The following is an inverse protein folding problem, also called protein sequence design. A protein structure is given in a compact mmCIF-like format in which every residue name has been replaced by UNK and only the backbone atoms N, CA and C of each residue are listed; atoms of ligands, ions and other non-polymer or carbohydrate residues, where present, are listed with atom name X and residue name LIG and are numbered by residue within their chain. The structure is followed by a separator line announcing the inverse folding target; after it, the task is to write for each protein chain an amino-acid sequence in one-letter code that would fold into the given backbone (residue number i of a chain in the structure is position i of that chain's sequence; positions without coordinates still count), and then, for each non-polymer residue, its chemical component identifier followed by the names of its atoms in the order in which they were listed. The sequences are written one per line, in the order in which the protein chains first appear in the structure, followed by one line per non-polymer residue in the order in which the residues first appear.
data_IF_855822753360
#
_entry.id   IF_855822753360
#
_cell.length_a   1.000
_cell.length_b   1.000
_cell.length_c   1.000
_cell.angle_alpha   90.00
_cell.angle_beta   90.00
_cell.angle_gamma   90.00
#
_symmetry.space_group_name_H-M   'P 1'
#
loop_
_entity.id
_entity.type
_entity.pdbx_description
1 polymer ?
#
# COMPACT_ATOMS: atom_id res chain seq x y z
N UNK A 1 -37.88 13.83 33.47
CA UNK A 1 -38.02 13.94 31.85
C UNK A 1 -37.75 12.58 31.29
N UNK A 2 -37.84 11.38 30.71
CA UNK A 2 -37.53 9.97 30.32
C UNK A 2 -36.59 10.31 28.79
N UNK A 3 -35.71 9.34 28.95
CA UNK A 3 -35.33 9.76 27.63
C UNK A 3 -35.97 9.54 25.94
N UNK A 4 -37.31 8.69 26.92
CA UNK A 4 -37.71 8.65 25.54
C UNK A 4 -38.47 9.47 24.81
N UNK A 5 -39.46 10.21 26.00
CA UNK A 5 -39.55 11.48 25.91
C UNK A 5 -38.83 12.98 24.98
N UNK A 6 -38.01 13.06 25.06
CA UNK A 6 -36.65 14.00 24.73
C UNK A 6 -36.35 13.25 23.47
N UNK A 7 -36.08 11.96 23.33
CA UNK A 7 -36.25 11.93 21.90
C UNK A 7 -37.34 12.20 20.88
N UNK A 8 -38.74 11.74 21.25
CA UNK A 8 -40.04 11.82 20.59
C UNK A 8 -39.94 13.50 20.13
N UNK A 9 -39.30 14.41 21.24
CA UNK A 9 -39.31 16.05 20.99
C UNK A 9 -38.24 16.52 20.29
N UNK A 10 -37.41 15.79 20.33
CA UNK A 10 -36.35 16.17 19.21
C UNK A 10 -36.48 15.89 17.59
N UNK A 11 -37.30 14.40 17.64
CA UNK A 11 -37.62 14.06 16.09
C UNK A 11 -39.06 15.12 16.06
N UNK A 12 -39.51 15.43 16.71
CA UNK A 12 -40.60 16.66 16.14
C UNK A 12 -39.94 17.75 15.61
N UNK A 13 -39.09 18.21 16.66
CA UNK A 13 -38.31 19.29 16.32
C UNK A 13 -37.63 19.20 14.66
N UNK A 14 -36.78 18.36 14.59
CA UNK A 14 -36.36 17.94 13.01
C UNK A 14 -37.19 18.10 12.37
N UNK A 15 -38.29 17.72 12.77
CA UNK A 15 -39.36 17.76 11.72
C UNK A 15 -39.96 19.00 10.61
N UNK A 16 -40.56 19.66 11.78
CA UNK A 16 -40.41 21.10 11.78
C UNK A 16 -39.44 22.08 10.73
N UNK A 17 -38.62 21.93 10.86
CA UNK A 17 -36.93 22.06 9.97
C UNK A 17 -36.95 21.25 8.56
N UNK A 18 -37.65 20.33 8.05
CA UNK A 18 -36.93 19.13 7.28
C UNK A 18 -35.19 19.74 6.39
N UNK A 19 -35.74 20.89 5.28
CA UNK A 19 -34.53 21.20 4.61
C UNK A 19 -33.19 21.66 5.75
N UNK A 20 -33.65 22.20 6.45
CA UNK A 20 -32.54 22.91 7.38
C UNK A 20 -31.20 21.59 7.99
N UNK A 21 -32.73 20.80 8.28
CA UNK A 21 -32.19 19.89 10.10
C UNK A 21 -31.66 18.82 8.95
N UNK A 22 -31.89 18.32 7.08
CA UNK A 22 -31.22 17.10 6.75
C UNK A 22 -30.18 17.64 5.74
N UNK A 23 -29.68 19.24 5.68
CA UNK A 23 -28.98 19.51 5.17
C UNK A 23 -27.31 19.40 6.46
N UNK A 24 -27.93 19.98 7.42
CA UNK A 24 -26.84 19.84 8.40
C UNK A 24 -26.33 18.33 9.16
N UNK A 25 -27.70 17.57 8.88
CA UNK A 25 -27.51 16.11 9.33
C UNK A 25 -26.72 15.27 7.99
N UNK A 26 -26.77 15.92 7.15
CA UNK A 26 -26.19 15.55 5.60
C UNK A 26 -24.75 15.81 5.72
N UNK A 27 -24.44 16.94 6.18
CA UNK A 27 -23.10 17.71 6.73
C UNK A 27 -21.72 16.65 7.36
N UNK A 28 -22.63 16.41 8.41
CA UNK A 28 -21.97 15.19 9.37
C UNK A 28 -21.85 14.03 9.22
N UNK A 29 -22.92 13.40 8.53
CA UNK A 29 -23.10 12.37 7.79
C UNK A 29 -21.62 11.77 6.65
N UNK A 30 -21.44 13.42 6.38
CA UNK A 30 -20.63 13.11 5.13
C UNK A 30 -19.51 13.20 5.02
N UNK A 31 -19.03 14.35 6.31
CA UNK A 31 -17.75 13.81 6.79
C UNK A 31 -17.25 12.85 7.48
N UNK A 32 -17.59 11.86 8.01
CA UNK A 32 -17.76 10.65 8.66
C UNK A 32 -17.66 9.52 7.71
N UNK A 33 -18.37 10.00 6.50
CA UNK A 33 -18.39 8.96 5.35
C UNK A 33 -17.07 9.03 5.08
N UNK A 34 -16.33 10.24 4.36
CA UNK A 34 -15.65 10.50 3.91
C UNK A 34 -14.03 10.12 4.48
N UNK A 35 -14.11 10.29 5.60
CA UNK A 35 -13.05 9.74 6.77
C UNK A 35 -12.76 7.99 7.33
N UNK A 36 -13.61 7.61 7.37
CA UNK A 36 -13.73 6.47 7.45
C UNK A 36 -13.37 5.39 6.14
N UNK A 37 -14.15 5.92 4.62
CA UNK A 37 -13.73 5.57 3.71
C UNK A 37 -11.95 5.89 3.14
N UNK A 38 -11.76 7.06 3.15
CA UNK A 38 -10.43 7.34 2.95
C UNK A 38 -9.23 6.53 3.75
N UNK A 39 -9.86 6.18 5.30
CA UNK A 39 -8.78 5.18 6.30
C UNK A 39 -9.08 4.30 5.28
N UNK A 40 -10.14 3.40 5.01
CA UNK A 40 -10.00 2.39 4.53
C UNK A 40 -9.24 1.90 3.00
N UNK A 41 -9.79 3.07 1.67
CA UNK A 41 -8.76 3.30 0.88
C UNK A 41 -6.90 3.12 0.71
N UNK A 42 -7.01 3.97 2.15
CA UNK A 42 -5.18 3.82 2.71
C UNK A 42 -5.12 2.59 2.93
N UNK A 43 -5.80 1.81 3.97
CA UNK A 43 -5.49 0.04 4.34
C UNK A 43 -5.77 -0.74 3.71
N UNK A 44 -6.66 -0.30 2.30
CA UNK A 44 -6.36 -1.31 1.33
C UNK A 44 -5.12 -1.46 0.13
N UNK A 45 -4.87 -0.21 -0.01
CA UNK A 45 -3.59 0.19 -0.71
C UNK A 45 -2.28 -0.31 -0.04
N UNK A 46 -2.10 -0.39 1.16
CA UNK A 46 -1.39 -0.60 1.96
C UNK A 46 -1.22 -2.09 2.31
N UNK A 47 -2.03 -2.86 2.33
CA UNK A 47 -2.34 -4.40 2.13
C UNK A 47 -2.40 -4.94 1.07
N UNK A 48 -2.77 -3.88 0.06
CA UNK A 48 -2.18 -4.51 -1.42
C UNK A 48 -0.73 -4.53 -1.60
N UNK A 49 -0.54 -3.53 -1.50
CA UNK A 49 0.93 -3.21 -2.11
C UNK A 49 2.06 -4.30 -0.97
N UNK A 50 1.54 -4.44 0.40
CA UNK A 50 2.33 -5.94 0.72
C UNK A 50 2.20 -7.13 -0.30
N UNK A 51 1.21 -7.68 -0.59
CA UNK A 51 1.13 -8.16 -1.36
C UNK A 51 1.58 -8.76 -2.80
N UNK A 52 1.81 -7.13 -3.44
CA UNK A 52 2.73 -7.06 -4.37
C UNK A 52 4.44 -7.78 -3.80
N UNK A 53 4.71 -6.68 -2.40
CA UNK A 53 5.99 -6.86 -2.53
C UNK A 53 6.37 -8.38 -2.15
N UNK A 54 5.28 -9.36 -1.80
CA UNK A 54 5.66 -10.26 -1.22
C UNK A 54 5.46 -11.78 -2.39
N UNK A 55 5.09 -11.23 -3.50
CA UNK A 55 4.97 -11.80 -4.74
C UNK A 55 6.57 -11.11 -5.69
N UNK A 56 7.14 -10.38 -5.38
CA UNK A 56 8.78 -9.72 -6.11
C UNK A 56 9.56 -10.09 -5.23
N UNK A 57 9.62 -10.49 -4.34
CA UNK A 57 10.62 -10.67 -3.02
C UNK A 57 11.09 -9.67 -2.12
N UNK A 58 11.28 -10.06 -0.74
CA UNK A 58 11.25 -8.63 0.31
C UNK A 58 12.72 -8.20 0.09
N UNK A 59 13.00 -7.31 0.41
CA UNK A 59 13.81 -6.38 0.62
C UNK A 59 14.87 -6.53 -0.48
N UNK A 60 15.00 -6.54 -1.48
CA UNK A 60 15.98 -7.05 -2.86
C UNK A 60 16.33 -5.63 -3.35
N UNK A 61 17.66 -5.47 -3.89
CA UNK A 61 18.15 -4.30 -4.15
C UNK A 61 18.37 -5.16 -5.13
N UNK A 62 18.26 -4.47 -6.65
CA UNK A 62 19.27 -5.11 -7.86
C UNK A 62 20.16 -4.12 -8.63
N UNK A 63 21.22 -4.43 -8.99
CA UNK A 63 22.30 -3.58 -8.60
C UNK A 63 22.87 -3.26 -10.24
N UNK A 64 22.37 -2.66 -11.42
CA UNK A 64 22.81 -2.76 -12.63
C UNK A 64 24.26 -1.79 -13.08
N UNK A 65 25.02 -2.71 -14.04
CA UNK A 65 26.04 -1.53 -14.73
C UNK A 65 25.65 -0.34 -15.40
N UNK A 66 26.35 0.58 -15.28
CA UNK A 66 26.17 1.61 -15.99
C UNK A 66 27.58 1.84 -16.54
N UNK A 67 27.37 3.58 -16.36
CA UNK A 67 28.84 4.52 -16.89
C UNK A 67 28.91 5.57 -15.91
N UNK A 68 30.11 5.58 -15.92
CA UNK A 68 30.86 6.56 -14.82
C UNK A 68 30.40 8.22 -15.40
N UNK A 69 29.68 8.63 -14.46
CA UNK A 69 29.71 10.12 -14.32
C UNK A 69 30.79 11.03 -13.39
N UNK A 70 31.64 10.78 -12.76
CA UNK A 70 32.54 10.91 -11.48
C UNK A 70 33.51 10.51 -12.24
N UNK A 71 34.38 11.32 -11.87
CA UNK A 71 35.98 11.10 -12.25
C UNK A 71 36.89 10.44 -10.42
N UNK A 72 36.95 8.90 -11.09
CA UNK A 72 37.68 8.64 -9.45
C UNK A 72 39.07 7.64 -10.18
N UNK A 73 39.89 7.16 -8.96
CA UNK A 73 41.27 6.65 -8.71
C UNK A 73 41.77 7.15 -10.33
N UNK A 74 41.67 8.43 -10.79
CA UNK A 74 42.48 9.27 -11.85
C UNK A 74 42.20 8.56 -13.47
N UNK A 75 40.85 8.18 -13.42
CA UNK A 75 40.11 7.41 -14.40
C UNK A 75 39.36 8.40 -14.77
N UNK A 76 38.52 8.89 -16.03
CA UNK A 76 37.69 9.72 -17.10
C UNK A 76 36.52 9.05 -16.58
N UNK A 77 35.63 10.46 -16.27
CA UNK A 77 34.14 9.65 -16.35
C UNK A 77 33.83 9.46 -17.84
N UNK A 78 32.81 8.94 -18.12
CA UNK A 78 32.23 8.41 -19.17
C UNK A 78 32.62 6.63 -19.48
N UNK A 79 33.33 5.56 -18.42
CA UNK A 79 33.27 4.76 -18.75
C UNK A 79 32.14 3.71 -18.30
N UNK A 80 32.22 2.74 -19.45
CA UNK A 80 31.38 1.62 -19.18
C UNK A 80 31.71 0.49 -18.01
N UNK A 81 31.18 0.66 -17.02
CA UNK A 81 31.68 -0.73 -16.02
C UNK A 81 30.83 -1.82 -16.68
N UNK A 82 31.37 -3.34 -16.09
CA UNK A 82 30.47 -4.69 -15.93
C UNK A 82 30.99 -5.21 -15.08
N UNK A 83 29.88 -5.56 -14.40
CA UNK A 83 29.86 -6.61 -13.22
C UNK A 83 29.87 -7.83 -14.30
N UNK A 84 30.86 -8.60 -13.06
CA UNK A 84 31.86 -9.99 -13.71
C UNK A 84 31.24 -11.06 -12.15
N UNK A 85 31.14 -12.23 -12.68
CA UNK A 85 31.09 -13.23 -11.45
C UNK A 85 32.18 -13.52 -10.77
N UNK A 86 33.19 -13.15 -11.11
CA UNK A 86 34.59 -12.88 -10.34
C UNK A 86 34.45 -11.88 -9.05
N UNK A 87 33.26 -10.55 -9.29
CA UNK A 87 33.51 -9.98 -8.19
C UNK A 87 32.70 -10.63 -6.99
N UNK A 88 31.73 -11.58 -7.15
CA UNK A 88 31.13 -11.69 -6.11
C UNK A 88 31.80 -12.47 -5.26
N UNK A 89 32.69 -13.11 -5.17
CA UNK A 89 33.17 -13.75 -3.61
C UNK A 89 33.82 -12.40 -3.42
N UNK A 90 34.52 -11.40 -3.89
CA UNK A 90 35.27 -10.47 -3.04
C UNK A 90 34.00 -9.51 -2.46
N UNK A 91 32.84 -9.11 -3.37
CA UNK A 91 31.72 -8.48 -2.55
C UNK A 91 31.52 -9.01 -1.52
N UNK A 92 31.19 -10.61 -1.65
CA UNK A 92 30.39 -10.68 -0.39
C UNK A 92 31.53 -10.86 0.92
N UNK A 93 32.82 -10.82 0.83
CA UNK A 93 33.70 -10.79 1.58
C UNK A 93 33.71 -9.48 2.60
N UNK A 94 33.43 -8.84 1.96
CA UNK A 94 33.73 -7.43 2.17
C UNK A 94 31.88 -6.52 2.43
N UNK A 95 31.32 -7.51 2.20
CA UNK A 95 29.69 -7.35 2.58
C UNK A 95 29.11 -8.38 3.42
N UNK A 96 29.56 -8.06 4.85
CA UNK A 96 29.09 -9.29 5.68
C UNK A 96 27.52 -8.82 6.15
N UNK A 97 26.77 -7.34 5.86
CA UNK A 97 25.36 -7.23 6.41
C UNK A 97 24.89 -7.67 5.58
N UNK A 98 24.84 -8.22 4.00
CA UNK A 98 24.67 -8.80 3.23
C UNK A 98 24.10 -10.25 3.37
N UNK A 99 23.38 -11.12 2.82
CA UNK A 99 22.95 -12.09 3.15
C UNK A 99 23.21 -12.85 1.41
N UNK A 100 22.58 -12.63 0.67
CA UNK A 100 22.91 -13.11 -0.39
C UNK A 100 23.53 -11.85 -1.56
N UNK A 101 24.46 -12.38 -2.48
CA UNK A 101 24.89 -11.41 -3.87
C UNK A 101 24.72 -12.65 -4.63
N UNK A 102 23.95 -12.44 -5.62
CA UNK A 102 23.71 -13.38 -6.75
C UNK A 102 23.93 -13.23 -7.89
N UNK A 103 24.52 -13.54 -9.01
CA UNK A 103 24.69 -13.56 -10.25
C UNK A 103 23.01 -13.42 -10.95
N UNK A 104 22.84 -12.74 -11.91
CA UNK A 104 21.60 -12.64 -12.78
C UNK A 104 22.04 -12.34 -13.88
N UNK A 105 21.75 -13.39 -15.13
CA UNK A 105 22.32 -13.64 -16.64
C UNK A 105 20.76 -13.45 -17.35
N UNK A 106 20.36 -12.70 -18.36
CA UNK A 106 18.76 -12.62 -18.80
C UNK A 106 19.14 -12.87 -20.48
N UNK A 107 18.26 -13.57 -21.07
CA UNK A 107 18.46 -13.86 -22.49
C UNK A 107 17.29 -14.36 -22.91
N UNK A 108 16.51 -13.26 -23.99
CA UNK A 108 15.07 -13.75 -24.70
C UNK A 108 15.12 -14.59 -25.62
N UNK A 109 14.99 -15.86 -25.75
CA UNK A 109 15.53 -17.03 -26.61
C UNK A 109 14.44 -17.55 -27.18
N UNK A 110 14.27 -18.37 -28.29
CA UNK A 110 13.65 -18.67 -28.80
C UNK A 110 13.43 -20.17 -28.41
N UNK A 111 11.94 -20.68 -27.66
CA UNK A 111 12.13 -21.57 -27.18
C UNK A 111 10.92 -22.90 -27.76
N UNK A 112 11.52 -24.27 -27.25
CA UNK A 112 10.57 -24.76 -27.83
C UNK A 112 10.26 -26.46 -27.17
N UNK A 113 8.94 -27.09 -27.41
CA UNK A 113 8.81 -28.52 -26.49
C UNK A 113 8.51 -29.44 -27.87
N UNK A 114 8.44 -30.20 -27.88
CA UNK A 114 7.63 -31.40 -28.73
C UNK A 114 6.08 -30.98 -28.97
N UNK A 115 5.63 -29.71 -28.62
CA UNK A 115 4.56 -29.84 -29.08
C UNK A 115 4.45 -27.48 -29.40
N UNK A 116 4.76 -26.93 -28.47
CA UNK A 116 4.55 -25.87 -28.98
C UNK A 116 6.24 -25.30 -29.02
N UNK A 117 6.13 -23.67 -29.83
CA UNK A 117 7.34 -23.11 -29.52
C UNK A 117 7.03 -21.68 -28.96
N UNK A 118 8.06 -20.79 -28.29
CA UNK A 118 7.71 -19.12 -27.65
C UNK A 118 8.77 -18.98 -27.95
N UNK A 119 8.67 -17.40 -27.38
CA UNK A 119 9.98 -16.60 -27.52
C UNK A 119 9.73 -15.94 -25.47
N UNK A 120 10.40 -16.30 -25.18
CA UNK A 120 10.00 -16.14 -24.01
C UNK A 120 11.63 -16.40 -23.07
N UNK A 121 12.26 -15.42 -22.12
CA UNK A 121 13.31 -15.30 -21.23
C UNK A 121 13.62 -16.41 -20.42
N UNK A 122 15.24 -16.64 -20.48
CA UNK A 122 15.92 -17.43 -19.85
C UNK A 122 16.44 -16.95 -18.44
N UNK A 123 15.96 -17.20 -17.32
CA UNK A 123 16.99 -16.31 -16.30
C UNK A 123 17.99 -17.54 -15.81
N UNK A 124 19.16 -17.33 -15.78
CA UNK A 124 20.59 -17.90 -15.18
C UNK A 124 21.10 -17.36 -13.32
N UNK A 125 20.45 -18.23 -12.68
CA UNK A 125 21.48 -17.72 -11.44
C UNK A 125 21.99 -18.54 -10.44
N UNK A 126 21.87 -18.43 -9.39
CA UNK A 126 22.53 -19.46 -8.01
C UNK A 126 21.24 -19.68 -7.56
N UNK A 127 21.25 -21.09 -7.05
CA UNK A 127 19.83 -21.78 -6.07
C UNK A 127 19.08 -20.58 -5.29
N UNK A 128 20.08 -19.92 -4.49
CA UNK A 128 19.12 -19.08 -3.62
C UNK A 128 18.01 -18.17 -4.04
N UNK A 129 18.20 -17.94 -5.73
CA UNK A 129 17.09 -17.11 -6.45
C UNK A 129 15.80 -17.75 -6.32
N UNK A 130 15.24 -18.86 -5.88
CA UNK A 130 14.25 -19.18 -5.45
C UNK A 130 13.79 -18.37 -4.24
N UNK A 131 14.57 -18.39 -3.63
CA UNK A 131 14.09 -17.84 -2.02
C UNK A 131 13.69 -16.53 -2.36
N UNK A 132 14.74 -15.52 -2.32
CA UNK A 132 15.26 -14.28 -3.12
C UNK A 132 14.02 -13.69 -4.09
N UNK A 133 13.10 -14.61 -5.11
CA UNK A 133 11.84 -13.77 -5.64
C UNK A 133 10.83 -14.78 -5.65
N UNK A 134 10.78 -15.27 -4.34
CA UNK A 134 9.48 -15.93 -3.53
C UNK A 134 9.05 -16.95 -4.70
N UNK A 135 10.12 -17.90 -5.83
CA UNK A 135 9.18 -18.27 -6.65
C UNK A 135 9.36 -19.94 -5.50
N UNK A 136 7.74 -20.01 -5.58
CA UNK A 136 7.13 -21.59 -4.90
C UNK A 136 7.20 -22.61 -5.89
N UNK A 137 7.31 -23.91 -5.68
CA UNK A 137 7.53 -24.83 -6.41
C UNK A 137 6.35 -25.74 -6.57
N UNK A 138 5.51 -26.09 -7.51
CA UNK A 138 4.09 -26.58 -7.90
C UNK A 138 4.25 -27.78 -7.64
N UNK A 139 5.34 -28.49 -8.62
CA UNK A 139 5.86 -29.47 -9.34
C UNK A 139 6.99 -29.95 -9.28
N UNK A 140 7.66 -30.91 -8.80
CA UNK A 140 9.29 -31.21 -9.39
C UNK A 140 10.51 -30.14 -8.10
N UNK A 141 11.02 -29.81 -8.40
CA UNK A 141 12.33 -29.02 -7.85
C UNK A 141 12.91 -27.78 -8.49
N UNK A 142 13.43 -27.18 -7.44
CA UNK A 142 14.33 -25.82 -7.66
C UNK A 142 15.65 -27.06 -8.41
N UNK A 143 16.82 -26.16 -8.59
CA UNK A 143 17.73 -26.92 -8.95
C UNK A 143 18.64 -26.30 -8.05
N UNK A 144 19.67 -27.06 -7.57
CA UNK A 144 20.51 -26.81 -6.56
C UNK A 144 21.80 -26.72 -7.23
N UNK A 145 23.06 -26.28 -5.97
CA UNK A 145 24.44 -26.36 -6.29
C UNK A 145 25.18 -27.57 -6.66
N UNK A 146 24.71 -28.77 -6.73
CA UNK A 146 25.34 -29.95 -7.52
C UNK A 146 25.14 -29.32 -9.21
N UNK A 147 23.62 -29.31 -9.52
CA UNK A 147 23.21 -28.71 -10.68
C UNK A 147 23.97 -27.76 -11.36
N UNK A 148 24.41 -26.64 -10.63
CA UNK A 148 25.23 -25.44 -11.16
C UNK A 148 26.22 -26.12 -10.73
N UNK A 149 27.31 -26.76 -10.08
CA UNK A 149 28.38 -27.31 -10.22
C UNK A 149 28.72 -28.17 -11.08
N UNK A 150 27.71 -28.85 -11.38
CA UNK A 150 27.92 -30.11 -12.67
C UNK A 150 27.52 -29.95 -14.24
N UNK A 151 27.48 -28.36 -14.33
CA UNK A 151 26.83 -27.50 -15.36
C UNK A 151 25.43 -27.89 -15.85
N UNK A 152 24.31 -28.60 -15.16
CA UNK A 152 23.71 -29.58 -15.72
C UNK A 152 22.31 -28.49 -16.30
N UNK A 153 21.86 -28.92 -17.82
CA UNK A 153 21.32 -28.93 -18.80
C UNK A 153 19.62 -28.92 -17.94
N UNK A 154 19.00 -28.25 -16.51
CA UNK A 154 18.14 -28.43 -16.13
C UNK A 154 17.25 -27.29 -16.04
N UNK A 155 15.81 -26.70 -16.47
CA UNK A 155 15.40 -26.06 -16.19
C UNK A 155 14.27 -26.20 -15.55
N UNK A 156 13.52 -24.98 -14.88
CA UNK A 156 12.95 -24.79 -14.22
C UNK A 156 11.31 -23.97 -14.51
N UNK A 157 10.49 -23.93 -14.59
CA UNK A 157 9.50 -23.78 -15.96
C UNK A 157 8.62 -22.54 -15.08
N UNK A 158 8.34 -21.09 -15.36
CA UNK A 158 7.01 -20.59 -14.72
C UNK A 158 6.00 -21.09 -15.62
N UNK A 159 4.97 -20.78 -14.57
CA UNK A 159 3.44 -21.21 -14.84
C UNK A 159 2.66 -21.06 -15.94
N UNK A 160 2.89 -19.60 -16.50
CA UNK A 160 2.44 -19.68 -17.60
C UNK A 160 3.65 -19.78 -19.03
N UNK A 161 4.82 -19.87 -18.78
CA UNK A 161 5.57 -20.69 -19.62
C UNK A 161 5.34 -22.36 -20.00
N UNK A 162 4.99 -23.17 -18.81
CA UNK A 162 5.14 -24.46 -18.81
C UNK A 162 3.68 -24.48 -19.78
N UNK A 163 2.26 -23.49 -19.22
CA UNK A 163 1.01 -23.80 -20.25
C UNK A 163 1.43 -23.34 -21.56
N UNK A 164 2.08 -22.50 -22.17
CA UNK A 164 2.64 -22.08 -23.68
C UNK A 164 3.35 -23.29 -24.19
N UNK A 165 4.15 -23.99 -23.44
CA UNK A 165 4.96 -25.15 -23.87
C UNK A 165 4.41 -26.25 -24.47
N UNK A 166 3.74 -26.63 -22.89
CA UNK A 166 3.26 -28.20 -22.66
C UNK A 166 1.58 -27.88 -23.21
N UNK A 167 0.55 -26.83 -22.72
CA UNK A 167 -0.79 -26.82 -22.35
C UNK A 167 -0.94 -27.96 -20.91
N UNK A 168 -1.66 -28.36 -21.28
CA UNK A 168 -1.83 -28.84 -19.93
C UNK A 168 -1.56 -30.77 -19.89
N UNK A 169 -0.60 -30.87 -20.57
CA UNK A 169 0.56 -32.32 -20.71
C UNK A 169 1.23 -31.65 -19.53
N UNK A 170 1.60 -33.03 -18.84
CA UNK A 170 3.06 -32.93 -17.78
C UNK A 170 4.47 -32.35 -18.49
N UNK A 171 4.72 -31.33 -17.53
CA UNK A 171 6.41 -31.21 -17.94
C UNK A 171 7.01 -31.66 -17.53
N UNK A 172 7.35 -32.20 -16.19
CA UNK A 172 8.48 -32.88 -15.75
C UNK A 172 9.04 -33.93 -16.58
N UNK A 173 10.50 -33.95 -16.20
CA UNK A 173 11.46 -34.94 -17.17
C UNK A 173 11.38 -34.79 -18.50
N UNK A 174 10.31 -34.14 -19.36
CA UNK A 174 10.79 -33.85 -20.83
C UNK A 174 11.53 -32.14 -21.01
N UNK A 175 11.59 -32.89 -22.25
CA UNK A 175 12.88 -31.83 -22.62
C UNK A 175 11.89 -30.57 -23.45
N UNK A 176 12.83 -29.57 -23.03
CA UNK A 176 12.78 -28.08 -23.78
C UNK A 176 13.78 -27.48 -24.10
N UNK A 177 13.93 -27.28 -25.48
CA UNK A 177 14.72 -26.83 -26.04
C UNK A 177 14.98 -25.11 -26.24
N UNK A 178 16.20 -24.53 -25.74
CA UNK A 178 16.48 -23.27 -25.67
C UNK A 178 17.22 -22.82 -26.73
N UNK A 179 16.71 -22.24 -27.44
CA UNK A 179 17.95 -22.42 -28.77
C UNK A 179 18.49 -23.36 -29.30
N UNK A 180 17.79 -24.33 -29.34
CA UNK A 180 17.92 -25.81 -29.79
C UNK A 180 18.66 -26.70 -28.96
N UNK A 181 19.32 -26.15 -27.98
CA UNK A 181 19.90 -26.94 -27.21
C UNK A 181 18.29 -27.33 -25.81
N UNK A 182 19.24 -28.72 -25.70
CA UNK A 182 18.09 -29.99 -25.12
C UNK A 182 18.31 -29.36 -23.26
N UNK A 183 17.25 -29.24 -22.41
CA UNK A 183 16.99 -28.98 -21.28
C UNK A 183 16.05 -29.71 -20.36
N UNK A 184 16.53 -30.36 -19.48
CA UNK A 184 15.28 -31.51 -18.75
C UNK A 184 14.72 -30.51 -18.21
N UNK A 185 13.11 -30.63 -17.96
CA UNK A 185 12.06 -29.99 -16.91
C UNK A 185 12.11 -30.61 -15.23
N UNK A 186 12.55 -30.02 -14.98
CA UNK A 186 12.73 -30.59 -13.65
C UNK A 186 12.00 -30.30 -12.63
N UNK A 187 11.19 -28.81 -12.53
CA UNK A 187 10.01 -28.39 -11.93
C UNK A 187 9.24 -27.14 -12.56
N UNK A 188 8.26 -26.75 -12.30
CA UNK A 188 6.96 -26.14 -12.48
C UNK A 188 6.50 -24.80 -10.99
N UNK A 189 7.11 -23.74 -11.86
CA UNK A 189 6.54 -22.96 -10.76
C UNK A 189 4.74 -22.57 -10.37
N UNK A 190 4.34 -22.80 -9.31
CA UNK A 190 3.03 -22.25 -8.77
C UNK A 190 2.68 -21.02 -9.28
N UNK A 191 1.82 -20.71 -9.55
CA UNK A 191 1.29 -19.44 -10.43
C UNK A 191 1.49 -18.24 -9.29
N UNK A 192 1.82 -17.43 -9.55
CA UNK A 192 2.43 -16.07 -9.00
C UNK A 192 1.70 -14.81 -9.43
N UNK A 193 1.38 -13.80 -8.80
CA UNK A 193 0.91 -12.82 -8.94
C UNK A 193 2.03 -11.76 -8.64
N UNK A 194 2.27 -11.07 -9.91
CA UNK A 194 3.18 -9.45 -10.19
C UNK A 194 2.64 -8.54 -10.71
N UNK A 195 2.80 -7.44 -9.69
CA UNK A 195 2.82 -6.18 -10.55
C UNK A 195 3.55 -5.46 -11.26
N UNK A 196 5.02 -5.90 -10.80
CA UNK A 196 6.02 -4.87 -11.30
C UNK A 196 7.52 -6.69 -11.72
N UNK A 197 7.96 -5.55 -12.37
CA UNK A 197 9.19 -6.76 -13.22
C UNK A 197 10.01 -5.70 -13.85
N UNK A 198 11.68 -6.18 -13.86
CA UNK A 198 12.97 -5.23 -14.45
C UNK A 198 12.97 -5.86 -15.78
N UNK A 199 12.71 -7.28 -15.76
CA UNK A 199 12.83 -8.04 -17.04
C UNK A 199 11.76 -8.95 -17.77
N UNK A 200 10.62 -8.55 -16.92
CA UNK A 200 9.53 -9.76 -17.16
C UNK A 200 9.15 -10.49 -16.23
N UNK A 201 7.76 -10.92 -16.54
CA UNK A 201 7.13 -11.83 -15.40
C UNK A 201 7.80 -12.97 -14.79
N UNK A 202 8.00 -13.44 -14.04
CA UNK A 202 8.43 -14.41 -13.67
C UNK A 202 7.62 -16.19 -13.75
N UNK A 203 6.53 -15.63 -14.01
CA UNK A 203 5.27 -16.74 -14.62
C UNK A 203 5.79 -17.20 -15.99
N UNK A 204 6.09 -16.08 -16.92
CA UNK A 204 6.54 -16.51 -18.37
C UNK A 204 8.00 -16.85 -18.64
N UNK A 205 8.92 -16.98 -17.07
CA UNK A 205 10.18 -17.49 -17.41
C UNK A 205 10.57 -18.36 -17.51
N UNK A 206 11.71 -19.23 -18.06
CA UNK A 206 12.27 -20.22 -17.40
C UNK A 206 13.55 -20.22 -16.90
N UNK A 207 13.95 -20.82 -15.73
CA UNK A 207 14.83 -20.23 -15.27
C UNK A 207 16.24 -21.60 -14.95
N UNK A 208 17.02 -21.46 -15.25
CA UNK A 208 18.44 -22.58 -15.54
C UNK A 208 19.34 -22.23 -14.34
N UNK A 209 20.49 -23.35 -14.81
CA UNK A 209 21.67 -22.76 -13.17
C UNK A 209 22.55 -21.91 -14.33
N UNK A 210 22.92 -20.69 -13.29
CA UNK A 210 23.65 -19.86 -13.83
C UNK A 210 25.10 -20.21 -14.52
N UNK A 211 25.80 -21.47 -14.61
CA UNK A 211 26.82 -22.30 -15.24
C UNK A 211 26.22 -22.92 -16.60
N UNK A 212 25.34 -23.30 -16.35
CA UNK A 212 24.72 -23.61 -17.48
C UNK A 212 24.26 -22.13 -18.42
N UNK A 213 23.58 -21.86 -17.79
CA UNK A 213 23.64 -20.04 -19.02
C UNK A 213 24.62 -19.85 -19.41
N UNK A 214 25.67 -19.53 -18.59
CA UNK A 214 26.94 -18.67 -18.82
C UNK A 214 27.50 -19.66 -20.04
N UNK A 215 27.51 -21.01 -20.04
CA UNK A 215 27.71 -21.61 -21.14
C UNK A 215 27.27 -21.78 -22.58
N UNK A 216 26.30 -21.98 -22.45
CA UNK A 216 25.24 -22.08 -23.51
C UNK A 216 24.76 -20.91 -24.02
N UNK A 217 24.84 -19.81 -23.36
CA UNK A 217 24.16 -18.42 -24.13
C UNK A 217 25.20 -17.69 -23.66
N UNK A 218 26.65 -17.52 -23.97
CA UNK A 218 28.00 -16.86 -23.37
C UNK A 218 27.40 -15.51 -24.55
N UNK A 219 27.48 -14.17 -23.55
CA UNK A 219 27.60 -12.75 -23.82
C UNK A 219 28.55 -12.22 -25.56
N UNK A 220 28.34 -11.33 -26.31
CA UNK A 220 29.34 -11.30 -27.69
C UNK A 220 30.00 -10.01 -27.09
N UNK A 221 31.20 -9.64 -27.81
CA UNK A 221 31.91 -8.69 -27.20
C UNK A 221 31.20 -7.65 -27.50
N UNK A 222 31.59 -6.61 -26.91
CA UNK A 222 32.64 -5.84 -25.52
C UNK A 222 32.34 -7.14 -24.38
N UNK A 223 31.50 -7.20 -24.02
CA UNK A 223 31.18 -8.70 -22.78
C UNK A 223 31.84 -9.58 -23.13
N UNK A 224 32.04 -10.29 -22.34
CA UNK A 224 32.93 -11.60 -22.17
C UNK A 224 31.84 -12.86 -21.18
N UNK A 225 32.30 -13.74 -20.94
CA UNK A 225 31.81 -15.38 -20.85
C UNK A 225 31.24 -14.67 -19.31
N UNK A 226 32.17 -13.66 -18.25
CA UNK A 226 31.89 -13.66 -16.88
C UNK A 226 31.19 -12.34 -16.61
N UNK A 227 30.32 -11.69 -17.95
CA UNK A 227 29.88 -10.46 -17.75
C UNK A 227 28.81 -10.97 -17.06
N UNK A 228 28.40 -10.13 -16.15
CA UNK A 228 26.70 -10.15 -15.77
C UNK A 228 26.08 -9.26 -16.13
N UNK A 229 24.69 -9.56 -16.51
CA UNK A 229 23.34 -8.46 -16.57
C UNK A 229 23.09 -7.87 -15.15
N UNK A 230 22.92 -8.26 -14.09
CA UNK A 230 22.91 -7.61 -12.75
C UNK A 230 23.17 -8.25 -11.81
N UNK A 231 22.98 -8.05 -10.35
CA UNK A 231 23.53 -8.58 -9.25
C UNK A 231 22.41 -8.11 -8.60
N UNK A 232 21.95 -9.57 -7.55
CA UNK A 232 20.61 -9.53 -6.85
C UNK A 232 21.46 -9.05 -5.59
N UNK A 233 20.95 -8.55 -4.78
CA UNK A 233 21.53 -8.44 -3.19
C UNK A 233 20.78 -8.28 -2.29
N UNK A 234 20.62 -8.88 -1.30
CA UNK A 234 19.64 -8.96 -0.08
C UNK A 234 20.26 -8.93 0.83
N UNK A 235 19.73 -8.02 1.87
CA UNK A 235 20.48 -7.91 3.32
C UNK A 235 20.01 -9.31 4.01
N UNK A 236 20.96 -9.37 5.36
CA UNK A 236 20.52 -9.96 6.38
C UNK A 236 19.53 -10.00 7.26
N UNK A 237 18.85 -8.40 7.18
CA UNK A 237 17.76 -8.23 7.80
C UNK A 237 17.18 -6.94 7.15
N UNK A 238 16.23 -6.32 7.79
CA UNK A 238 15.61 -5.06 7.05
C UNK A 238 16.39 -3.87 7.72
N UNK A 239 17.20 -4.26 9.31
CA UNK A 239 18.16 -3.07 9.84
C UNK A 239 19.49 -2.75 8.92
N UNK A 240 19.94 -4.22 8.48
CA UNK A 240 21.27 -4.15 7.78
C UNK A 240 20.89 -3.86 6.18
N UNK A 241 19.81 -3.39 5.99
CA UNK A 241 19.60 -2.74 3.96
C UNK A 241 20.69 -1.70 3.66
N UNK A 242 20.39 -0.16 4.61
CA UNK A 242 21.19 0.41 4.27
C UNK A 242 23.11 0.48 4.42
N UNK A 243 23.41 -0.79 5.22
CA UNK A 243 24.53 -1.50 5.46
C UNK A 243 25.09 -2.07 4.54
N UNK A 244 24.63 -2.99 3.99
CA UNK A 244 24.35 -3.81 3.27
C UNK A 244 24.49 -3.19 1.84
N UNK A 245 24.20 -2.36 1.46
CA UNK A 245 23.69 -1.52 0.45
C UNK A 245 24.72 -0.60 -0.01
N UNK A 246 25.59 -0.03 0.91
CA UNK A 246 26.69 0.50 1.18
C UNK A 246 27.98 -0.18 1.02
N UNK A 247 28.26 -1.12 1.58
CA UNK A 247 29.40 -2.57 1.19
C UNK A 247 29.45 -2.45 0.22
N UNK A 248 28.19 -3.17 -0.30
CA UNK A 248 28.11 -3.82 -1.69
C UNK A 248 28.32 -2.37 -2.84
N UNK A 249 27.99 -1.47 -2.95
CA UNK A 249 28.66 -0.65 -3.58
C UNK A 249 30.07 -0.03 -3.74
N UNK A 250 30.44 -0.27 -2.11
CA UNK A 250 32.06 0.25 -1.69
C UNK A 250 32.72 -0.91 -2.67
N UNK A 251 32.42 -1.86 -2.67
CA UNK A 251 33.00 -3.41 -2.84
C UNK A 251 33.06 -2.97 -4.59
N UNK A 252 32.33 -2.58 -4.77
CA UNK A 252 32.20 -2.76 -6.26
C UNK A 252 33.01 -1.68 -7.32
N UNK A 253 33.11 -0.38 -6.31
CA UNK A 253 33.36 0.42 -6.44
C UNK A 253 35.24 0.38 -6.54
N UNK A 254 35.35 -0.40 -5.53
CA UNK A 254 36.94 -0.98 -5.03
C UNK A 254 37.32 -1.48 -6.46
N UNK A 255 36.55 -2.75 -6.86
CA UNK A 255 37.33 -3.82 -7.77
C UNK A 255 36.74 -2.30 -9.54
N UNK A 256 35.89 -1.94 -9.70
CA UNK A 256 35.68 -1.40 -10.88
C UNK A 256 36.53 0.06 -11.14
N UNK A 257 36.85 0.50 -9.91
CA UNK A 257 37.95 2.22 -9.46
C UNK A 257 36.60 3.11 -10.38
N UNK A 258 35.14 3.36 -9.31
CA UNK A 258 34.65 4.33 -9.48
C UNK A 258 34.31 5.04 -8.32
N UNK A 259 33.60 6.08 -8.39
CA UNK A 259 33.31 6.72 -7.01
C UNK A 259 31.63 6.29 -6.64
N UNK A 260 31.84 5.67 -5.52
CA UNK A 260 30.97 4.97 -4.51
C UNK A 260 29.87 5.51 -4.49
N UNK A 261 30.04 7.35 -4.74
CA UNK A 261 28.73 8.20 -4.75
C UNK A 261 27.94 8.29 -6.44
N UNK A 262 28.32 7.56 -7.11
CA UNK A 262 28.13 7.57 -8.73
C UNK A 262 26.98 6.95 -8.55
N UNK A 263 25.86 7.32 -8.95
CA UNK A 263 24.58 6.27 -9.01
C UNK A 263 24.73 5.87 -10.43
N UNK A 264 25.02 6.59 -11.20
CA UNK A 264 25.30 6.18 -12.78
C UNK A 264 26.38 5.02 -13.22
N UNK A 265 27.21 4.80 -12.56
CA UNK A 265 28.22 3.69 -12.27
C UNK A 265 27.60 2.37 -11.88
N UNK A 266 26.76 2.38 -10.82
CA UNK A 266 26.09 1.46 -10.37
C UNK A 266 24.54 1.86 -9.81
N UNK A 267 23.76 1.70 -10.74
CA UNK A 267 22.19 2.32 -10.70
C UNK A 267 21.30 1.05 -9.32
N UNK A 268 21.33 1.50 -8.21
CA UNK A 268 20.38 0.67 -7.70
C UNK A 268 18.68 0.59 -7.70
N UNK A 269 18.48 -0.73 -8.34
CA UNK A 269 16.74 -0.72 -7.98
C UNK A 269 16.65 -1.46 -6.91
N UNK A 270 15.78 -0.73 -5.29
CA UNK A 270 15.44 -0.83 -4.46
C UNK A 270 14.07 -0.88 -3.74
N UNK A 271 13.84 -2.44 -3.86
CA UNK A 271 12.44 -2.13 -3.56
C UNK A 271 12.00 -2.35 -1.98
N UNK A 272 13.11 -1.88 -1.35
CA UNK A 272 12.66 -1.20 -0.09
C UNK A 272 12.40 0.52 0.07
N UNK A 273 12.83 1.03 -0.68
CA UNK A 273 13.22 2.33 -0.81
C UNK A 273 12.10 3.02 -1.18
N UNK A 274 11.64 2.27 -2.24
CA UNK A 274 10.14 1.94 -3.15
C UNK A 274 9.14 1.75 -2.37
N UNK A 275 9.14 0.75 -1.67
CA UNK A 275 8.17 0.93 -0.54
C UNK A 275 8.07 1.56 0.64
N UNK A 276 9.02 2.61 0.67
CA UNK A 276 8.71 3.26 2.21
C UNK A 276 8.74 5.19 1.07
N UNK A 277 9.25 5.09 -0.13
CA UNK A 277 8.55 6.00 -0.72
C UNK A 277 7.33 5.95 -1.06
N UNK A 278 6.49 4.64 -1.64
CA UNK A 278 5.25 4.85 -1.62
C UNK A 278 4.07 5.05 0.14
N UNK A 279 5.00 4.01 0.73
CA UNK A 279 4.32 4.13 2.55
C UNK A 279 4.19 5.77 2.98
N UNK A 280 5.24 6.79 2.50
CA UNK A 280 4.97 8.27 2.84
C UNK A 280 3.96 8.73 1.65
N UNK A 281 4.00 8.69 0.54
CA UNK A 281 3.46 9.30 -0.03
C UNK A 281 1.53 8.66 0.17
N UNK A 282 1.40 7.63 0.32
CA UNK A 282 -0.03 7.03 1.24
C UNK A 282 -0.37 7.88 2.47
N UNK A 283 0.81 8.07 3.43
CA UNK A 283 0.46 8.31 5.25
C UNK A 283 0.13 9.70 4.71
N UNK A 284 1.28 10.78 3.85
CA UNK A 284 0.45 12.13 3.33
C UNK A 284 -0.69 12.47 2.82
N UNK A 285 -0.96 11.39 1.65
CA UNK A 285 -2.51 11.46 1.45
C UNK A 285 -3.74 11.10 2.43
N UNK A 286 -3.13 10.37 3.82
CA UNK A 286 -3.99 10.14 4.56
C UNK A 286 -4.32 11.09 5.53
N UNK A 287 -3.38 11.74 5.83
CA UNK A 287 -3.18 13.22 6.66
C UNK A 287 -4.21 14.20 6.07
N UNK A 288 -3.57 14.57 4.46
CA UNK A 288 -4.30 15.45 3.53
C UNK A 288 -5.84 15.52 4.02
N UNK A 289 -6.24 14.17 3.45
CA UNK A 289 -7.79 13.60 3.06
C UNK A 289 -8.31 14.03 4.63
N UNK A 290 -7.66 13.74 5.77
CA UNK A 290 -7.82 13.50 7.30
C UNK A 290 -8.43 15.19 7.61
N UNK A 291 -7.53 16.15 6.69
CA UNK A 291 -7.74 17.15 7.31
C UNK A 291 -9.27 17.71 6.31
N UNK A 292 -9.26 17.00 5.01
CA UNK A 292 -10.34 18.01 4.42
C UNK A 292 -11.75 16.89 5.11
N UNK A 293 -11.79 16.26 5.38
CA UNK A 293 -12.81 15.24 6.51
C UNK A 293 -13.05 15.94 7.90
N UNK A 294 -12.21 16.21 8.58
CA UNK A 294 -11.98 17.22 9.95
C UNK A 294 -12.68 17.92 9.80
N UNK A 295 -12.37 18.88 8.45
CA UNK A 295 -13.23 20.33 8.15
C UNK A 295 -14.59 20.41 7.95
N UNK A 296 -14.49 19.14 6.78
CA UNK A 296 -15.90 19.22 6.72
C UNK A 296 -16.79 18.53 7.89
N UNK A 297 -16.28 18.07 8.75
CA UNK A 297 -17.06 17.38 9.92
C UNK A 297 -17.15 19.17 10.72
N UNK A 298 -16.37 19.72 10.84
CA UNK A 298 -16.65 20.85 11.31
C UNK A 298 -17.38 21.85 11.15
N UNK A 299 -17.37 22.03 9.26
CA UNK A 299 -18.40 22.42 8.76
C UNK A 299 -20.37 22.40 9.16
N UNK A 300 -20.61 20.39 9.01
CA UNK A 300 -21.47 20.40 9.53
C UNK A 300 -21.43 20.28 10.82
N UNK A 301 -20.77 20.60 11.98
CA UNK A 301 -20.66 21.18 13.52
C UNK A 301 -21.58 22.11 13.92
N UNK A 302 -21.13 23.67 13.01
CA UNK A 302 -21.23 24.90 12.87
C UNK A 302 -22.58 24.77 12.06
N UNK A 303 -23.15 23.96 11.32
CA UNK A 303 -24.53 23.59 10.85
C UNK A 303 -25.28 23.16 11.94
N UNK A 304 -24.89 22.25 12.76
CA UNK A 304 -26.05 22.14 13.89
C UNK A 304 -26.19 23.26 14.91
N UNK A 305 -24.73 23.79 15.00
CA UNK A 305 -24.94 24.94 15.91
C UNK A 305 -25.83 26.09 16.05
N UNK A 306 -25.52 26.28 14.42
CA UNK A 306 -27.04 27.30 14.22
C UNK A 306 -28.05 26.70 14.28
N UNK A 307 -28.65 25.71 13.76
CA UNK A 307 -29.98 25.22 13.98
C UNK A 307 -30.38 25.43 15.08
N UNK A 308 -29.54 24.96 16.15
CA UNK A 308 -29.82 25.18 17.70
C UNK A 308 -30.34 26.24 18.13
N UNK A 309 -29.66 27.34 17.93
CA UNK A 309 -29.27 28.51 18.00
C UNK A 309 -31.08 29.16 17.55
N UNK A 310 -31.29 29.22 16.56
CA UNK A 310 -32.75 29.49 15.92
C UNK A 310 -33.78 28.52 16.88
N UNK A 311 -33.36 26.92 16.72
CA UNK A 311 -34.18 26.29 17.93
C UNK A 311 -34.79 27.03 19.27
N UNK A 312 -33.53 27.30 19.78
CA UNK A 312 -33.37 28.24 21.28
C UNK A 312 -34.47 29.46 21.06
N UNK A 313 -34.06 30.27 20.07
CA UNK A 313 -34.78 31.62 19.71
C UNK A 313 -36.08 31.52 19.75
N UNK A 314 -36.92 30.24 19.29
CA UNK A 314 -37.72 29.83 18.31
C UNK A 314 -38.52 29.42 20.28
N UNK A 315 -37.66 28.63 20.76
CA UNK A 315 -38.12 28.39 22.06
C UNK A 315 -37.96 29.07 23.52
N UNK A 316 -37.94 30.31 23.31
CA UNK A 316 -37.31 31.26 24.19
C UNK A 316 -38.36 31.71 24.87
N UNK A 317 -39.64 31.67 24.57
CA UNK A 317 -41.02 31.88 25.78
C UNK A 317 -41.10 30.67 26.84
N UNK A 318 -40.90 29.50 25.95
CA UNK A 318 -41.30 28.40 26.51
C UNK A 318 -40.32 27.90 27.56
N UNK A 319 -38.60 28.33 27.35
CA UNK A 319 -37.82 28.51 27.71
C UNK A 319 -38.09 29.28 29.63
N UNK A 320 -38.44 30.66 29.42
CA UNK A 320 -38.38 31.35 30.29
C UNK A 320 -39.90 30.86 31.25
N UNK A 321 -41.17 30.33 30.66
CA UNK A 321 -41.87 29.70 31.36
C UNK A 321 -41.74 28.66 32.29
N UNK A 322 -40.58 27.66 31.55
CA UNK A 322 -40.09 26.81 32.36
C UNK A 322 -38.79 27.26 34.07
N UNK A 323 -38.11 28.40 33.54
CA UNK A 323 -37.61 28.95 34.48
C UNK A 323 -38.13 30.26 35.73
N UNK A 324 -39.62 30.42 35.34
CA UNK A 324 -40.27 31.32 36.32
C UNK A 324 -41.18 30.11 37.43
N UNK A 325 -41.14 29.02 36.76
CA UNK A 325 -41.88 28.40 37.53
C UNK A 325 -41.01 27.47 38.65
N UNK A 326 -39.14 27.93 38.50
CA UNK A 326 -38.94 27.33 39.21
C UNK A 326 -37.57 26.42 38.62
N UNK A 327 -37.55 26.03 37.19
CA UNK A 327 -36.47 25.11 36.71
C UNK A 327 -35.02 25.69 36.65
N UNK A 328 -34.12 25.26 37.24
CA UNK A 328 -33.15 25.31 37.54
C UNK A 328 -32.00 25.27 35.90
N UNK A 329 -31.02 26.30 36.01
CA UNK A 329 -30.46 26.55 34.48
C UNK A 329 -29.70 25.34 33.71
N UNK A 330 -29.09 24.46 34.86
CA UNK A 330 -28.48 23.35 34.67
C UNK A 330 -29.72 22.11 33.72
N UNK A 331 -30.80 22.28 34.31
CA UNK A 331 -31.56 21.56 33.55
C UNK A 331 -32.01 21.96 32.12
N UNK A 332 -31.92 23.02 32.09
CA UNK A 332 -32.10 23.47 30.93
C UNK A 332 -30.85 23.53 29.68
N UNK A 333 -29.66 23.55 30.05
CA UNK A 333 -28.56 23.70 29.48
C UNK A 333 -28.48 21.89 29.24
N UNK A 334 -28.72 20.93 29.90
CA UNK A 334 -28.50 19.73 29.79
C UNK A 334 -29.41 18.94 28.53
N UNK A 335 -30.78 19.75 28.78
CA UNK A 335 -31.93 19.21 27.57
C UNK A 335 -30.91 19.70 25.99
N UNK A 336 -31.06 20.96 26.11
CA UNK A 336 -30.20 21.78 24.90
C UNK A 336 -29.25 20.82 24.34
N UNK A 337 -28.63 20.56 25.31
CA UNK A 337 -27.19 19.44 24.82
C UNK A 337 -27.45 18.53 24.80
N UNK A 338 -28.21 17.58 25.17
CA UNK A 338 -28.54 16.04 24.89
C UNK A 338 -29.28 16.13 23.22
N UNK A 339 -30.15 17.58 23.14
CA UNK A 339 -30.97 17.37 21.85
C UNK A 339 -30.00 17.55 20.85
N UNK A 340 -28.82 18.47 20.88
CA UNK A 340 -27.89 18.43 20.34
C UNK A 340 -26.72 17.28 19.72
N UNK A 341 -26.67 16.19 20.96
CA UNK A 341 -25.83 15.38 20.76
C UNK A 341 -26.84 14.14 20.16
N UNK A 342 -28.11 14.15 20.38
CA UNK A 342 -28.58 13.80 19.53
C UNK A 342 -28.68 13.35 18.52
N UNK A 343 -28.85 14.96 17.34
CA UNK A 343 -28.83 14.72 16.17
C UNK A 343 -27.49 14.66 15.51
N UNK A 344 -26.29 15.13 16.31
CA UNK A 344 -24.85 13.97 15.98
C UNK A 344 -25.05 13.08 15.55
N UNK A 345 -24.94 12.38 16.88
CA UNK A 345 -24.79 10.62 16.89
C UNK A 345 -25.71 10.29 15.48
N UNK A 346 -26.87 10.67 15.78
CA UNK A 346 -28.33 9.82 14.56
C UNK A 346 -26.99 10.49 13.21
N UNK A 347 -26.90 11.41 13.17
CA UNK A 347 -25.81 11.82 11.41
C UNK A 347 -24.82 10.88 11.73
N UNK A 348 -23.93 10.93 12.41
CA UNK A 348 -22.89 10.08 12.57
C UNK A 348 -23.13 8.36 12.07
N UNK A 349 -24.34 8.03 13.04
CA UNK A 349 -24.53 6.55 12.70
C UNK A 349 -25.34 6.80 11.42
N UNK A 350 -25.67 7.28 10.61
CA UNK A 350 -26.14 7.63 8.91
C UNK A 350 -24.68 7.19 8.41
N UNK A 351 -23.94 8.49 8.73
CA UNK A 351 -22.60 8.11 8.11
C UNK A 351 -21.68 7.23 8.22
N UNK A 352 -21.60 6.75 9.05
CA UNK A 352 -21.46 5.33 9.41
C UNK A 352 -22.16 4.15 8.31
N UNK A 353 -22.76 3.99 8.66
CA UNK A 353 -23.69 2.94 7.93
C UNK A 353 -23.73 3.07 6.54
N UNK A 354 -23.40 3.70 6.07
CA UNK A 354 -23.58 4.57 4.32
C UNK A 354 -22.02 4.24 4.35
N UNK A 355 -20.85 4.59 4.92
CA UNK A 355 -19.59 4.08 4.62
C UNK A 355 -19.09 2.60 4.71
N UNK A 356 -20.02 1.42 5.68
CA UNK A 356 -19.48 0.41 5.79
C UNK A 356 -20.48 -0.36 4.43
N UNK A 357 -21.68 0.47 4.12
CA UNK A 357 -22.44 -0.77 3.36
C UNK A 357 -21.49 0.10 1.93
N UNK A 358 -20.81 1.12 1.76
CA UNK A 358 -20.44 1.31 0.34
C UNK A 358 -18.75 0.90 0.12
N UNK A 359 -18.57 0.53 1.16
CA UNK A 359 -16.99 -0.33 1.27
C UNK A 359 -17.49 -1.90 0.60
N UNK A 360 -18.64 -2.31 1.28
CA UNK A 360 -19.14 -3.65 1.24
C UNK A 360 -19.55 -4.01 -0.57
N UNK A 361 -20.03 -2.71 -0.82
CA UNK A 361 -20.77 -2.96 -2.41
C UNK A 361 -19.36 -2.78 -3.13
N UNK A 362 -18.59 -1.80 -3.14
CA UNK A 362 -17.03 -2.17 -3.54
C UNK A 362 -16.30 -3.26 -3.94
N UNK A 363 -16.07 -3.48 -2.37
CA UNK A 363 -15.49 -5.23 -2.56
C UNK A 363 -16.01 -6.01 -3.34
N UNK A 364 -17.25 -6.04 -3.94
CA UNK A 364 -18.38 -6.84 -4.77
C UNK A 364 -17.07 -7.16 -6.04
N UNK A 365 -16.38 -5.92 -6.51
CA UNK A 365 -16.22 -5.49 -7.69
C UNK A 365 -14.46 -6.12 -8.22
N UNK A 366 -14.30 -6.36 -9.10
CA UNK A 366 -12.77 -6.95 -9.36
C UNK A 366 -11.63 -5.79 -9.37
N UNK A 367 -10.94 -5.73 -8.11
CA UNK A 367 -10.24 -5.19 -7.96
C UNK A 367 -8.85 -5.21 -8.36
N UNK A 368 -7.71 -4.56 -8.86
CA UNK A 368 -6.59 -4.38 -9.01
C UNK A 368 -5.96 -5.13 -7.89
N UNK A 369 -4.49 -6.40 -8.00
CA UNK A 369 -3.60 -6.70 -7.12
C UNK A 369 -2.84 -5.45 -6.24
N UNK A 370 -2.40 -4.40 -6.42
CA UNK A 370 -1.88 -3.46 -5.93
C UNK A 370 -2.92 -2.62 -4.39
N UNK A 371 -3.77 -3.32 -4.70
CA UNK A 371 -5.21 -2.42 -4.02
C UNK A 371 -6.19 -3.96 -3.58
N UNK A 372 -5.95 -3.93 -2.35
CA UNK A 372 -6.98 -5.25 -1.53
C UNK A 372 -8.27 -4.88 -1.50
N UNK A 373 -9.33 -3.61 -1.55
CA UNK A 373 -10.18 -2.68 -1.77
C UNK A 373 -10.19 -2.08 -0.71
N UNK A 374 -11.57 -1.61 -0.22
CA UNK A 374 -12.08 -0.83 0.72
C UNK A 374 -12.06 -1.58 2.07
N UNK A 375 -11.00 -1.27 3.13
CA UNK A 375 -10.82 -2.60 4.18
C UNK A 375 -10.75 -1.11 5.33
N UNK A 376 -11.91 -0.86 6.15
CA UNK A 376 -12.35 -0.33 7.20
C UNK A 376 -11.77 -0.91 8.67
N UNK A 377 -10.80 -0.17 8.88
CA UNK A 377 -10.30 -0.94 10.25
C UNK A 377 -11.12 -0.42 11.86
N UNK A 378 -11.29 -1.06 12.87
CA UNK A 378 -11.59 -1.20 14.10
C UNK A 378 -11.30 0.32 14.60
N UNK A 379 -9.71 0.45 14.36
CA UNK A 379 -8.89 1.81 14.50
C UNK A 379 -9.62 2.98 13.77
N UNK A 380 -9.74 3.10 12.77
CA UNK A 380 -10.65 3.99 12.18
C UNK A 380 -11.60 4.44 12.50
N UNK A 381 -12.48 3.59 12.96
CA UNK A 381 -14.14 3.42 13.77
C UNK A 381 -13.94 4.32 15.24
N UNK A 382 -13.10 3.58 15.68
CA UNK A 382 -12.72 4.34 17.06
C UNK A 382 -12.57 5.55 16.95
N UNK A 383 -11.68 6.22 15.87
CA UNK A 383 -11.25 7.46 15.69
C UNK A 383 -11.66 8.28 15.56
N UNK A 384 -12.73 7.79 14.32
CA UNK A 384 -14.10 8.78 14.12
C UNK A 384 -14.82 9.10 14.66
N UNK A 385 -15.54 8.22 16.00
CA UNK A 385 -16.09 8.09 16.79
C UNK A 385 -15.53 9.25 17.97
N UNK A 386 -14.23 8.93 18.26
CA UNK A 386 -13.66 10.32 19.11
C UNK A 386 -13.83 11.48 18.64
N UNK A 387 -13.70 11.69 17.45
CA UNK A 387 -13.30 12.71 16.16
C UNK A 387 -15.09 13.57 16.09
N UNK A 388 -15.88 12.49 16.05
CA UNK A 388 -17.38 12.95 16.02
C UNK A 388 -17.90 13.42 17.50
N UNK A 389 -17.64 12.63 18.69
CA UNK A 389 -17.76 12.91 19.96
C UNK A 389 -16.84 14.45 20.25
N UNK A 390 -16.18 14.59 20.15
CA UNK A 390 -15.21 16.20 20.09
C UNK A 390 -15.97 17.40 19.23
N UNK A 391 -16.17 17.53 18.10
CA UNK A 391 -17.17 18.20 17.87
C UNK A 391 -19.09 18.46 17.90
N UNK A 392 -19.48 17.35 18.36
CA UNK A 392 -20.36 16.98 19.04
C UNK A 392 -20.55 17.84 20.26
N UNK A 393 -19.89 18.02 21.09
CA UNK A 393 -19.89 18.70 22.44
C UNK A 393 -19.34 20.17 21.86
N UNK A 394 -18.12 20.55 21.05
CA UNK A 394 -18.31 21.92 20.86
C UNK A 394 -19.30 22.16 20.05
N UNK A 395 -20.16 21.73 19.30
CA UNK A 395 -21.09 22.15 18.60
C UNK A 395 -22.49 22.02 19.32
N UNK A 396 -22.92 21.53 20.65
CA UNK A 396 -23.90 21.65 21.48
C UNK A 396 -23.25 22.65 22.39
N UNK A 397 -22.68 22.55 23.03
CA UNK A 397 -22.10 23.55 24.14
C UNK A 397 -23.07 24.95 24.19
N UNK A 398 -22.37 25.64 22.69
CA UNK A 398 -22.40 26.93 22.92
C UNK A 398 -24.13 27.46 22.96
N UNK A 399 -25.04 26.92 22.00
CA UNK A 399 -26.63 26.86 22.02
C UNK A 399 -27.39 27.17 23.30
N UNK A 400 -26.73 25.55 23.93
CA UNK A 400 -27.10 25.09 25.02
C UNK A 400 -26.64 25.47 26.41
N UNK A 401 -25.61 26.47 26.43
CA UNK A 401 -25.02 27.86 27.61
C UNK A 401 -26.23 28.94 27.36
N UNK A 402 -26.32 29.23 25.79
CA UNK A 402 -27.24 30.55 25.29
C UNK A 402 -28.69 30.13 26.07
N UNK A 403 -29.24 28.78 25.87
CA UNK A 403 -30.69 28.40 26.07
C UNK A 403 -30.73 28.93 28.10
N UNK A 404 -29.71 28.22 28.32
CA UNK A 404 -29.80 28.25 29.93
C UNK A 404 -29.42 30.12 30.34
N UNK A 405 -28.58 30.65 29.91
CA UNK A 405 -29.18 31.87 29.97
C UNK A 405 -29.98 32.74 29.92
N UNK A 406 -31.25 32.34 29.31
CA UNK A 406 -32.40 33.52 28.95
C UNK A 406 -32.96 33.28 30.29
N UNK A 407 -33.09 35.32 30.31
CA UNK A 407 -33.82 35.45 31.34
C UNK A 407 -35.46 35.71 31.33
N UNK A 408 -35.81 35.26 32.34
CA UNK A 408 -37.63 34.49 32.54
C UNK A 408 -38.23 35.67 32.17
N UNK A 409 -37.96 37.20 32.68
CA UNK A 409 -38.47 38.57 32.49
C UNK A 409 -39.00 38.50 31.20
N UNK A 410 -37.37 39.09 30.54
CA UNK A 410 -37.17 39.71 28.95
C UNK A 410 -37.97 37.87 27.99
N UNK A 411 -38.00 36.56 28.17
CA UNK A 411 -38.07 35.85 27.42
C UNK A 411 -39.78 35.65 27.51
N UNK A 412 -40.83 36.49 28.35
CA UNK A 412 -42.53 36.73 28.63
C UNK A 412 -42.72 37.74 27.99
N UNK A 413 -41.83 38.46 27.62
CA UNK A 413 -41.64 39.88 26.87
C UNK A 413 -41.68 39.57 25.52
N UNK A 414 -41.14 38.68 25.32
CA UNK A 414 -40.71 38.62 23.73
C UNK A 414 -41.79 38.00 23.63
N UNK A 415 -42.58 38.97 22.32
CA UNK A 415 -43.66 39.26 21.78
C UNK A 415 -43.33 38.01 20.25
N UNK A 416 -43.65 36.84 20.16
CA UNK A 416 -42.87 36.33 18.48
C UNK A 416 -43.29 37.38 17.61
N UNK A 417 -42.28 37.98 17.14
CA UNK A 417 -41.97 39.28 16.23
C UNK A 417 -42.90 38.86 14.92
N UNK A 418 -43.74 39.33 13.83
CA UNK A 418 -44.05 38.64 13.01
C UNK A 418 -42.66 38.53 11.64
#
# INVERSE_FOLDING_TARGET
MHLRDLFRDTLNTLWAHKLRTSLTMFGIAWGIFSIVLMVAAGEGLRVGQQKVQEGFGRDIMIIFAGRTSLQAGGLRAGRRIRWEDTDIPVIQEQSPDCRYILPELGNEVRIHSNYNAALLIVAGSHPPFSEVRSLHVEQGRFYTWDDVKEHRRVAFLGSDAKKQLFGSRPALGENVYLANIPYVVIGVMEMKKQDSSYDGWDVNKIFVPYTAMAQDFPDKPPNNAHTLDRLLVTPASVQQHEPCKAEAIRALASIHRFDPTDKEAANVWDTLQEAEAFEQLTNGMKYFLGAVGFTTLCLGGLGVMNVMLVAVRERTREIGIRKAIGAPSHTILRQFFTEALIVVFLSGAIGFVASFGFCALVDLAPMPDFFAGLLPTWQSAVFSFLLLGSVAVLAAMYPARQAAAVDPIEALRYEAGG
#
